data_IF_337317606718
#
_entry.id   IF_337317606718
#
_cell.length_a   1.000
_cell.length_b   1.000
_cell.length_c   1.000
_cell.angle_alpha   90.00
_cell.angle_beta   90.00
_cell.angle_gamma   90.00
#
_symmetry.space_group_name_H-M   'P 1'
#
loop_
_entity.id
_entity.type
_entity.pdbx_description
1 polymer ?
#
# COMPACT_ATOMS: atom_id res chain seq x y z
N UNK A 1 4.55 -19.34 -20.15
CA UNK A 1 6.10 -18.99 -20.47
C UNK A 1 5.95 -17.07 -20.35
N UNK A 2 5.46 -16.78 -18.98
CA UNK A 2 5.56 -15.03 -19.09
C UNK A 2 6.14 -14.33 -17.75
N UNK A 3 7.06 -15.00 -18.05
CA UNK A 3 8.04 -14.20 -16.76
C UNK A 3 9.18 -13.43 -17.50
N UNK A 4 9.49 -12.24 -16.46
CA UNK A 4 10.35 -11.40 -17.40
C UNK A 4 10.31 -10.39 -18.54
N UNK A 5 8.94 -9.85 -18.63
CA UNK A 5 8.64 -8.43 -19.55
C UNK A 5 9.84 -7.88 -18.79
N UNK A 6 10.93 -7.31 -19.55
CA UNK A 6 11.89 -5.94 -18.97
C UNK A 6 11.25 -4.88 -18.29
N UNK A 7 11.33 -4.27 -17.37
CA UNK A 7 10.90 -3.07 -17.17
C UNK A 7 11.59 -1.73 -18.14
N UNK A 8 11.11 -1.58 -19.40
CA UNK A 8 11.52 -0.58 -20.35
C UNK A 8 10.74 0.77 -19.73
N UNK A 9 12.02 1.38 -18.80
CA UNK A 9 11.69 2.87 -18.35
C UNK A 9 11.15 4.01 -19.01
N UNK A 10 11.55 3.74 -20.38
CA UNK A 10 11.28 4.86 -21.22
C UNK A 10 9.98 4.50 -22.03
N UNK A 11 9.63 3.17 -22.40
CA UNK A 11 8.30 2.87 -23.04
C UNK A 11 7.17 3.26 -21.96
N UNK A 12 7.30 2.76 -20.49
CA UNK A 12 6.53 3.01 -19.12
C UNK A 12 6.35 4.40 -19.02
N UNK A 13 7.24 4.99 -19.00
CA UNK A 13 7.06 6.70 -18.99
C UNK A 13 6.48 7.43 -20.46
N UNK A 14 6.19 6.77 -21.69
CA UNK A 14 5.50 7.13 -22.60
C UNK A 14 4.01 6.46 -22.44
N UNK A 15 3.59 5.32 -21.94
CA UNK A 15 2.61 4.81 -21.42
C UNK A 15 1.94 5.60 -20.53
N UNK A 16 2.78 5.85 -19.62
CA UNK A 16 1.94 6.31 -18.46
C UNK A 16 1.16 7.88 -18.61
N UNK A 17 2.30 8.55 -19.27
CA UNK A 17 1.77 10.33 -20.22
C UNK A 17 0.90 9.91 -20.80
N UNK A 18 0.61 8.72 -21.71
CA UNK A 18 -0.29 8.83 -22.53
C UNK A 18 -1.69 8.16 -22.06
N UNK A 19 -1.20 7.46 -20.68
CA UNK A 19 -2.84 7.34 -19.85
C UNK A 19 -3.45 8.11 -19.39
N UNK A 20 -2.55 9.21 -18.73
CA UNK A 20 -2.90 10.19 -17.55
C UNK A 20 -3.40 11.48 -18.79
N UNK A 21 -3.10 11.74 -19.80
CA UNK A 21 -3.46 12.38 -20.80
C UNK A 21 -4.80 12.12 -21.72
N UNK A 22 -5.02 10.77 -21.98
CA UNK A 22 -6.17 10.64 -22.18
C UNK A 22 -6.90 10.30 -20.83
N UNK A 23 -6.88 10.46 -20.27
CA UNK A 23 -7.59 10.76 -18.82
C UNK A 23 -8.02 12.11 -18.38
N UNK A 24 -7.16 12.76 -18.49
CA UNK A 24 -7.37 14.60 -19.00
C UNK A 24 -7.81 14.80 -19.86
N UNK A 25 -8.25 14.20 -20.87
CA UNK A 25 -9.04 14.80 -22.04
C UNK A 25 -10.35 13.46 -22.49
N UNK A 26 -10.63 13.21 -21.29
CA UNK A 26 -12.14 11.98 -21.33
C UNK A 26 -11.82 10.51 -22.31
N UNK A 27 -10.84 10.66 -22.48
CA UNK A 27 -10.35 9.34 -23.07
C UNK A 27 -10.14 8.27 -22.58
N UNK A 28 -11.33 7.96 -21.80
CA UNK A 28 -11.37 6.76 -20.56
C UNK A 28 -10.82 4.96 -20.99
N UNK A 29 -11.50 5.08 -22.73
CA UNK A 29 -11.10 3.78 -22.91
C UNK A 29 -9.27 3.57 -23.16
N UNK A 30 -8.84 4.20 -23.58
CA UNK A 30 -7.45 4.08 -24.19
C UNK A 30 -6.29 4.07 -22.83
N UNK A 31 -6.80 5.41 -21.90
CA UNK A 31 -6.29 5.08 -20.69
C UNK A 31 -6.48 3.83 -19.72
N UNK A 32 -7.25 3.50 -19.59
CA UNK A 32 -7.82 1.72 -19.30
C UNK A 32 -7.66 1.16 -19.63
N UNK A 33 -7.12 0.64 -20.93
CA UNK A 33 -6.80 -0.69 -22.07
C UNK A 33 -5.16 -0.24 -21.54
N UNK A 34 -4.55 0.99 -21.41
CA UNK A 34 -2.72 0.87 -21.28
C UNK A 34 -2.52 0.77 -20.05
N UNK A 35 -3.85 0.52 -18.67
CA UNK A 35 -3.25 0.17 -17.62
C UNK A 35 -3.83 -0.99 -17.07
N UNK A 36 -5.10 -1.49 -17.63
CA UNK A 36 -5.21 -3.12 -18.01
C UNK A 36 -3.65 -3.77 -18.44
N UNK A 37 -3.47 -3.43 -19.28
CA UNK A 37 -1.72 -3.78 -19.75
C UNK A 37 -0.64 -4.03 -18.52
N UNK A 38 -1.05 -2.70 -17.94
CA UNK A 38 0.53 -2.17 -17.42
C UNK A 38 -0.38 -1.92 -15.89
N UNK A 39 -1.07 -2.87 -15.14
CA UNK A 39 -1.88 -2.50 -14.11
C UNK A 39 -1.09 -1.81 -12.98
N UNK A 40 0.52 -1.97 -12.96
CA UNK A 40 1.20 -0.84 -11.62
C UNK A 40 1.46 0.48 -12.08
N UNK A 41 1.00 0.73 -13.80
CA UNK A 41 1.12 2.34 -13.59
C UNK A 41 -0.58 3.13 -13.11
N UNK A 42 -1.20 2.43 -12.42
CA UNK A 42 -2.21 2.98 -12.12
C UNK A 42 -2.08 4.06 -10.89
N UNK A 43 -0.85 3.92 -9.89
CA UNK A 43 -0.52 4.60 -9.00
C UNK A 43 0.60 5.53 -9.30
N UNK A 44 0.95 5.44 -10.57
CA UNK A 44 2.18 6.24 -11.39
C UNK A 44 1.42 7.45 -11.69
N UNK A 45 2.87 8.64 -11.18
CA UNK A 45 2.28 9.95 -11.50
C UNK A 45 3.26 10.40 -12.69
N UNK A 46 3.34 10.71 -14.11
CA UNK A 46 4.36 11.47 -14.86
C UNK A 46 4.64 12.29 -14.30
N UNK A 47 6.40 12.64 -14.39
CA UNK A 47 7.03 13.66 -14.07
C UNK A 47 6.79 15.18 -14.21
N UNK A 48 5.88 15.24 -15.56
CA UNK A 48 5.47 16.61 -15.80
C UNK A 48 3.71 17.15 -15.67
N UNK A 49 3.77 15.73 -14.65
CA UNK A 49 2.16 16.33 -14.18
C UNK A 49 2.04 16.19 -12.64
N UNK A 50 0.93 16.72 -11.97
CA UNK A 50 0.39 16.49 -10.55
C UNK A 50 -0.22 15.34 -10.23
N UNK A 51 -0.59 14.86 -11.03
CA UNK A 51 -1.56 13.76 -11.27
C UNK A 51 -2.07 12.40 -11.65
N UNK A 52 -2.41 11.32 -10.82
CA UNK A 52 -2.42 10.16 -11.39
C UNK A 52 -3.83 9.41 -12.07
N UNK A 53 -3.91 8.70 -12.68
CA UNK A 53 -5.15 8.53 -13.41
C UNK A 53 -6.12 8.51 -12.35
N UNK A 54 -6.31 7.91 -11.28
CA UNK A 54 -7.46 7.95 -10.36
C UNK A 54 -7.59 9.59 -9.66
N UNK A 55 -6.74 10.44 -9.64
CA UNK A 55 -7.01 11.88 -9.67
C UNK A 55 -7.54 12.40 -10.51
N UNK A 56 -7.34 12.33 -11.71
CA UNK A 56 -8.15 12.36 -13.20
C UNK A 56 -9.75 12.17 -12.93
N UNK A 57 -9.82 10.84 -13.02
CA UNK A 57 -11.21 10.55 -12.61
C UNK A 57 -12.24 10.87 -11.51
N UNK A 58 -11.53 11.20 -10.53
CA UNK A 58 -12.02 12.18 -9.16
C UNK A 58 -12.25 13.47 -10.05
N UNK A 59 -11.37 14.04 -10.47
CA UNK A 59 -11.78 15.33 -10.81
C UNK A 59 -12.89 15.86 -12.57
N UNK A 60 -12.81 14.58 -12.92
CA UNK A 60 -14.01 15.05 -13.94
C UNK A 60 -15.48 14.04 -13.32
N UNK A 61 -15.41 13.82 -11.91
CA UNK A 61 -17.08 12.86 -11.17
C UNK A 61 -17.28 12.08 -11.60
N UNK A 62 -16.49 10.89 -12.75
CA UNK A 62 -16.52 9.63 -13.22
C UNK A 62 -16.41 8.67 -12.06
N UNK A 63 -17.44 8.51 -11.49
CA UNK A 63 -17.84 7.62 -10.52
C UNK A 63 -17.68 5.94 -11.14
N UNK A 64 -18.18 5.93 -12.23
CA UNK A 64 -17.58 4.51 -12.76
C UNK A 64 -16.34 4.39 -13.70
N UNK A 65 -15.55 5.11 -13.63
CA UNK A 65 -14.17 5.27 -13.53
C UNK A 65 -13.58 5.01 -12.54
N UNK A 66 -13.80 5.58 -11.34
CA UNK A 66 -13.43 5.58 -10.22
C UNK A 66 -13.96 3.95 -9.43
N UNK A 67 -14.88 3.61 -9.91
CA UNK A 67 -15.10 2.00 -9.34
C UNK A 67 -14.44 1.05 -10.01
N UNK A 68 -14.14 1.28 -11.44
CA UNK A 68 -13.20 0.01 -12.21
C UNK A 68 -12.01 0.25 -11.97
N UNK A 69 -11.21 1.57 -11.31
CA UNK A 69 -9.85 1.71 -10.90
C UNK A 69 -9.93 1.07 -9.79
N UNK A 70 -10.47 1.78 -8.30
CA UNK A 70 -10.75 0.67 -7.45
C UNK A 70 -10.70 -0.15 -7.17
N UNK A 71 -11.65 -0.76 -7.94
CA UNK A 71 -11.77 -2.80 -8.48
C UNK A 71 -10.28 -3.50 -8.33
N UNK A 72 -9.07 -2.54 -9.42
CA UNK A 72 -7.90 -3.13 -9.76
C UNK A 72 -7.23 -3.48 -8.14
N UNK A 73 -6.65 -4.39 -7.82
CA UNK A 73 -5.99 -4.93 -6.46
C UNK A 73 -4.87 -4.05 -6.73
N UNK A 74 -4.35 -3.52 -7.43
CA UNK A 74 -3.08 -2.71 -7.30
C UNK A 74 -3.38 -1.30 -7.24
N UNK A 75 -4.59 -1.00 -7.28
CA UNK A 75 -4.89 0.43 -7.26
C UNK A 75 -4.70 1.22 -5.50
N UNK A 76 -3.97 2.07 -5.70
CA UNK A 76 -3.78 2.56 -4.31
C UNK A 76 -4.45 4.20 -3.94
N UNK A 77 -5.51 3.71 -3.25
CA UNK A 77 -6.22 5.16 -3.05
C UNK A 77 -5.78 6.26 -1.98
N UNK A 78 -4.47 5.83 -1.31
CA UNK A 78 -4.14 7.16 -0.47
C UNK A 78 -2.59 7.65 -1.68
N UNK A 79 -2.45 7.08 -2.42
CA UNK A 79 -1.52 8.14 -3.67
C UNK A 79 -2.19 9.57 -3.72
N UNK A 80 -0.52 9.77 -3.09
CA UNK A 80 -0.75 11.86 -3.23
C UNK A 80 -0.81 12.59 -4.45
N UNK A 81 -1.20 13.38 -4.56
CA UNK A 81 -1.02 14.33 -5.43
C UNK A 81 0.42 14.43 -5.67
N UNK A 82 1.36 14.84 -6.30
CA UNK A 82 2.56 15.54 -6.79
C UNK A 82 2.32 17.11 -6.89
N UNK A 83 3.37 17.99 -5.93
CA UNK A 83 3.53 19.42 -6.12
C UNK A 83 3.79 19.93 -7.76
N UNK A 84 3.19 20.20 -8.48
CA UNK A 84 3.84 20.85 -9.62
C UNK A 84 3.19 22.24 -9.90
N UNK A 85 3.96 23.15 -10.58
CA UNK A 85 3.80 24.60 -10.81
C UNK A 85 2.59 25.04 -11.16
N UNK A 86 1.02 24.34 -11.36
CA UNK A 86 -0.24 24.39 -11.63
C UNK A 86 -1.38 24.01 -11.55
N UNK A 87 -2.27 25.06 -10.62
CA UNK A 87 -3.63 24.19 -10.04
C UNK A 87 -3.64 23.27 -9.55
N UNK A 88 -3.03 21.83 -9.20
CA UNK A 88 -3.44 21.08 -8.24
C UNK A 88 -2.82 21.79 -6.61
N UNK A 89 -3.98 21.01 -5.83
CA UNK A 89 -3.58 21.27 -5.03
C UNK A 89 -2.55 19.62 -4.32
N UNK A 90 -1.66 19.55 -3.87
CA UNK A 90 -0.69 19.32 -3.39
C UNK A 90 -0.83 18.12 -2.24
N UNK A 91 -0.13 17.08 -2.72
CA UNK A 91 -0.23 16.68 -1.10
C UNK A 91 -1.32 15.80 -0.67
N UNK A 92 -2.52 15.91 -1.53
CA UNK A 92 -3.55 15.31 -1.65
C UNK A 92 -4.15 14.08 -1.97
N UNK A 93 -4.09 13.08 -1.23
CA UNK A 93 -4.74 11.68 -1.62
C UNK A 93 -6.33 11.83 -2.52
N UNK A 94 -6.95 11.15 -2.71
CA UNK A 94 -7.61 10.66 -3.64
C UNK A 94 -9.45 11.24 -2.69
N UNK A 95 -9.43 10.96 -1.78
CA UNK A 95 -10.28 11.56 -1.13
C UNK A 95 -10.61 12.78 -0.56
N UNK A 96 -9.10 13.16 -0.05
CA UNK A 96 -9.29 14.27 0.58
C UNK A 96 -9.28 15.74 -1.09
N UNK A 97 -8.94 15.15 -1.92
CA UNK A 97 -9.45 15.68 -3.40
C UNK A 97 -10.84 15.84 -3.47
N UNK A 98 -11.30 14.59 -3.47
CA UNK A 98 -12.98 14.79 -3.39
C UNK A 98 -13.57 15.38 -3.04
N UNK A 99 -12.93 15.84 -1.15
CA UNK A 99 -14.17 16.43 -0.84
C UNK A 99 -13.18 18.62 -0.94
N UNK A 100 -12.15 18.46 -1.50
CA UNK A 100 -11.67 19.86 -1.88
C UNK A 100 -12.67 20.21 -3.33
N UNK A 101 -12.98 19.35 -3.92
CA UNK A 101 -13.39 19.06 -5.49
C UNK A 101 -15.17 19.37 -4.50
N UNK A 102 -15.84 20.23 -4.51
CA UNK A 102 -17.03 20.79 -3.65
C UNK A 102 -18.22 19.95 -4.55
N UNK A 103 -18.43 19.71 -5.80
CA UNK A 103 -18.98 19.30 -6.41
C UNK A 103 -18.68 17.81 -6.89
N UNK A 104 -18.30 16.51 -6.40
CA UNK A 104 -17.15 15.30 -6.29
C UNK A 104 -18.26 14.26 -5.10
N UNK A 105 -19.38 14.83 -5.15
CA UNK A 105 -20.22 13.88 -3.84
C UNK A 105 -20.47 12.69 -4.20
N UNK A 106 -20.35 11.97 -5.21
CA UNK A 106 -20.61 10.55 -5.64
C UNK A 106 -19.53 9.96 -5.78
N UNK A 107 -18.29 10.74 -6.37
CA UNK A 107 -17.40 9.90 -6.07
C UNK A 107 -16.14 9.99 -5.06
N UNK A 108 -16.86 10.80 -3.99
CA UNK A 108 -16.41 10.79 -2.35
C UNK A 108 -17.30 9.97 -1.84
N UNK A 109 -18.58 9.55 -2.15
CA UNK A 109 -19.19 8.49 -1.14
C UNK A 109 -18.38 7.37 -1.63
N UNK A 110 -18.03 6.84 -2.68
CA UNK A 110 -17.85 5.76 -3.36
C UNK A 110 -16.93 5.53 -2.50
N UNK A 111 -15.68 6.55 -2.87
CA UNK A 111 -13.90 6.61 -2.11
C UNK A 111 -14.03 6.18 -0.67
N UNK A 112 -15.04 6.38 0.07
CA UNK A 112 -15.46 6.42 1.33
C UNK A 112 -15.88 5.18 1.83
N UNK A 113 -16.54 4.53 1.16
CA UNK A 113 -17.03 3.27 1.37
C UNK A 113 -15.97 2.18 1.01
N UNK A 114 -15.25 2.36 -0.10
CA UNK A 114 -13.68 1.29 -0.76
C UNK A 114 -12.67 1.54 0.66
N UNK A 115 -12.66 2.74 0.85
CA UNK A 115 -11.88 2.61 2.23
C UNK A 115 -12.13 1.69 3.32
N UNK A 116 -13.38 2.03 3.54
CA UNK A 116 -14.17 1.10 4.58
C UNK A 116 -14.18 -0.50 4.58
N UNK A 117 -14.35 -0.78 2.90
CA UNK A 117 -14.27 -2.57 2.41
C UNK A 117 -12.62 -2.43 2.63
N UNK A 118 -12.08 -1.85 1.92
CA UNK A 118 -10.66 -2.46 1.83
C UNK A 118 -10.34 -2.30 3.35
N UNK A 119 -10.44 -1.58 4.39
CA UNK A 119 -9.85 -1.87 5.54
C UNK A 119 -10.11 -3.03 6.39
N UNK A 120 -11.58 -3.22 6.55
CA UNK A 120 -11.93 -4.80 6.51
C UNK A 120 -11.49 -5.66 5.88
N UNK A 121 -11.52 -5.96 4.53
CA UNK A 121 -11.10 -7.19 3.98
C UNK A 121 -9.88 -7.35 4.03
N UNK A 122 -8.64 -5.73 4.32
CA UNK A 122 -7.14 -6.58 4.21
C UNK A 122 -6.88 -6.15 6.21
N UNK A 123 -7.82 -6.03 6.93
CA UNK A 123 -7.46 -6.52 8.43
C UNK A 123 -8.49 -7.63 8.81
N UNK A 124 -9.51 -8.17 8.13
CA UNK A 124 -9.84 -9.61 7.79
C UNK A 124 -9.24 -10.67 7.38
N UNK A 125 -8.79 -10.21 6.23
CA UNK A 125 -7.64 -11.12 5.33
C UNK A 125 -6.26 -11.01 5.56
N UNK A 126 -5.75 -9.89 7.06
CA UNK A 126 -5.05 -9.45 7.63
C UNK A 126 -4.39 -11.13 8.06
N UNK A 127 -3.73 -11.66 7.40
CA UNK A 127 -2.87 -12.85 7.33
C UNK A 127 -3.37 -13.92 8.34
N UNK A 128 -4.53 -14.59 7.82
CA UNK A 128 -4.47 -16.11 8.03
C UNK A 128 -3.31 -17.28 8.39
N UNK A 129 -2.29 -16.86 8.82
CA UNK A 129 -1.01 -18.13 9.27
C UNK A 129 -2.41 -19.40 9.63
N UNK A 130 -1.81 -20.42 8.27
CA UNK A 130 -2.41 -21.77 8.98
C UNK A 130 -1.77 -21.99 10.08
N UNK A 131 -2.21 -21.93 11.09
CA UNK A 131 -1.96 -22.78 12.73
C UNK A 131 -2.15 -24.43 11.84
N UNK A 132 -1.36 -25.25 11.73
CA UNK A 132 -1.23 -26.76 11.68
C UNK A 132 -1.65 -26.65 13.26
N UNK A 133 -3.46 -27.48 13.33
CA UNK A 133 -3.88 -28.12 14.15
C UNK A 133 -3.13 -29.23 14.96
N UNK A 134 -1.97 -29.17 15.47
CA UNK A 134 -1.15 -29.81 16.75
C UNK A 134 -2.74 -29.78 17.59
N UNK A 135 -3.06 -31.50 18.01
CA UNK A 135 -4.24 -31.87 18.89
C UNK A 135 -3.03 -31.18 20.41
N UNK A 136 -4.27 -30.06 20.80
CA UNK A 136 -5.03 -29.97 22.21
C UNK A 136 -3.90 -29.18 23.30
N UNK A 137 -3.63 -28.01 23.38
CA UNK A 137 -4.04 -27.29 24.41
C UNK A 137 -3.48 -25.77 24.36
N UNK A 138 -4.20 -24.66 25.12
CA UNK A 138 -3.67 -23.68 25.25
C UNK A 138 -3.22 -22.45 24.75
N UNK A 139 -3.66 -21.82 23.90
CA UNK A 139 -2.73 -21.12 23.24
C UNK A 139 -2.90 -19.43 23.68
N UNK A 140 -1.68 -19.31 24.02
CA UNK A 140 -1.03 -17.76 24.47
C UNK A 140 -0.84 -17.10 22.91
N UNK A 141 -1.51 -15.83 23.33
CA UNK A 141 -0.88 -14.83 21.73
C UNK A 141 -0.02 -13.65 21.55
N UNK A 142 1.11 -14.68 21.95
CA UNK A 142 2.46 -13.53 21.62
C UNK A 142 3.07 -13.92 20.51
N UNK A 143 2.86 -14.08 19.85
CA UNK A 143 3.48 -13.98 18.03
C UNK A 143 3.04 -12.21 17.08
N UNK A 144 1.70 -11.63 18.04
CA UNK A 144 1.04 -10.86 16.72
C UNK A 144 1.91 -9.19 17.35
N UNK A 145 2.23 -8.80 18.40
CA UNK A 145 2.78 -8.00 19.39
C UNK A 145 3.92 -7.04 18.09
N UNK A 146 4.88 -8.19 17.55
CA UNK A 146 6.14 -7.38 17.37
C UNK A 146 5.65 -7.06 15.70
N UNK A 147 5.50 -7.76 15.36
CA UNK A 147 4.75 -7.33 13.73
C UNK A 147 4.05 -6.06 13.54
N UNK A 148 2.92 -5.98 14.19
CA UNK A 148 2.52 -4.82 14.51
C UNK A 148 2.75 -3.57 15.39
N UNK A 149 3.93 -4.05 15.93
CA UNK A 149 4.54 -2.71 16.51
C UNK A 149 5.58 -1.83 16.05
N UNK A 150 6.55 -3.39 15.10
CA UNK A 150 7.46 -2.49 13.88
C UNK A 150 6.92 -1.90 12.87
N UNK A 151 4.86 -1.97 12.27
CA UNK A 151 4.26 -1.18 11.21
C UNK A 151 3.87 0.10 11.45
N UNK A 152 3.58 0.07 12.63
CA UNK A 152 3.39 1.35 13.55
C UNK A 152 4.62 2.09 14.26
N UNK A 153 5.75 1.79 14.41
CA UNK A 153 7.40 2.21 14.66
C UNK A 153 7.33 2.69 13.32
N UNK A 154 7.45 2.10 12.34
CA UNK A 154 7.99 2.46 11.15
C UNK A 154 6.79 3.96 10.40
N UNK A 155 5.48 3.63 10.28
CA UNK A 155 4.76 4.65 10.37
C UNK A 155 4.80 5.99 10.63
N UNK A 156 4.83 5.73 12.33
CA UNK A 156 5.33 6.97 13.03
C UNK A 156 6.88 7.72 13.05
N UNK A 157 7.93 7.14 12.20
CA UNK A 157 9.44 7.27 12.19
C UNK A 157 9.69 8.06 10.72
N UNK A 158 8.10 7.39 10.16
CA UNK A 158 8.39 8.61 8.33
C UNK A 158 7.95 10.02 8.50
N UNK A 159 7.45 10.45 10.09
CA UNK A 159 7.00 12.18 10.66
C UNK A 159 8.55 12.41 10.18
N UNK A 160 9.85 11.71 10.56
CA UNK A 160 10.99 12.37 10.97
C UNK A 160 11.77 12.26 10.24
N UNK A 161 12.26 13.65 9.36
CA UNK A 161 13.04 14.04 8.07
C UNK A 161 14.76 13.80 8.73
N UNK A 162 15.29 12.65 8.64
CA UNK A 162 16.46 12.72 8.55
C UNK A 162 17.56 11.63 8.16
N UNK A 163 16.67 10.01 7.64
CA UNK A 163 17.34 9.04 7.26
C UNK A 163 16.73 8.25 6.37
N UNK A 164 17.10 7.40 4.89
CA UNK A 164 16.77 7.45 3.87
C UNK A 164 16.23 6.02 4.20
N UNK A 165 14.50 5.72 3.75
CA UNK A 165 13.80 5.02 4.46
C UNK A 165 14.71 3.29 4.29
N UNK A 166 15.34 3.00 3.37
CA UNK A 166 16.31 2.30 3.15
C UNK A 166 17.26 1.65 4.66
N UNK A 167 17.76 2.38 4.78
CA UNK A 167 18.28 2.53 6.38
C UNK A 167 17.69 2.09 7.76
N UNK A 168 16.49 3.02 7.48
CA UNK A 168 15.60 3.05 8.57
C UNK A 168 14.77 1.65 8.74
N UNK A 169 14.60 0.72 7.17
CA UNK A 169 13.97 -0.18 7.21
C UNK A 169 14.99 -1.23 8.35
N UNK A 170 16.36 -1.11 6.93
CA UNK A 170 17.13 -2.33 8.15
C UNK A 170 17.85 -2.05 9.44
N UNK A 171 17.41 -0.82 9.92
CA UNK A 171 17.67 -0.30 11.31
C UNK A 171 16.57 -1.58 12.63
N UNK A 172 15.46 -1.03 11.83
CA UNK A 172 14.14 -2.55 12.45
C UNK A 172 14.01 -3.96 12.08
N UNK A 173 14.71 -4.39 10.64
CA UNK A 173 15.13 -5.29 10.92
C UNK A 173 16.28 -5.99 11.71
N UNK A 174 17.14 -5.22 12.07
CA UNK A 174 18.21 -5.98 12.84
C UNK A 174 17.79 -6.05 14.09
N UNK A 175 16.77 -5.12 14.57
CA UNK A 175 16.50 -5.03 16.31
C UNK A 175 15.32 -6.30 16.47
N UNK A 176 14.67 -6.68 15.33
CA UNK A 176 13.69 -7.34 15.27
C UNK A 176 14.13 -8.83 15.37
N UNK A 177 15.76 -9.25 14.44
CA UNK A 177 16.56 -10.33 14.41
C UNK A 177 16.89 -10.09 15.58
N UNK A 178 17.77 -9.61 16.71
CA UNK A 178 18.20 -9.37 18.12
C UNK A 178 17.13 -9.91 19.19
N UNK A 179 15.43 -9.49 18.68
CA UNK A 179 14.88 -10.12 19.72
C UNK A 179 14.24 -11.62 19.31
N UNK A 180 14.48 -11.53 18.38
CA UNK A 180 14.08 -13.25 17.71
C UNK A 180 15.18 -13.71 18.21
N UNK A 181 16.55 -13.54 18.71
CA UNK A 181 17.64 -14.12 18.82
C UNK A 181 17.51 -14.42 20.27
N UNK A 182 17.27 -13.39 21.25
CA UNK A 182 17.21 -13.71 22.54
C UNK A 182 16.04 -14.50 23.00
N UNK A 183 14.38 -14.71 22.36
CA UNK A 183 13.72 -15.48 22.74
C UNK A 183 14.25 -16.62 22.22
N UNK A 184 14.74 -17.22 21.22
CA UNK A 184 15.58 -18.43 21.48
C UNK A 184 16.47 -18.58 22.04
N UNK A 185 17.44 -17.93 22.63
CA UNK A 185 18.25 -18.41 23.78
C UNK A 185 17.72 -18.09 25.44
N UNK A 186 16.68 -17.75 25.22
CA UNK A 186 15.99 -18.11 26.24
C UNK A 186 15.09 -19.53 26.15
N UNK A 187 14.63 -19.53 25.51
CA UNK A 187 14.38 -20.65 25.16
C UNK A 187 15.23 -21.93 25.57
N UNK A 188 16.46 -22.14 25.42
CA UNK A 188 17.51 -23.18 25.00
C UNK A 188 17.91 -22.78 26.47
N UNK A 189 17.93 -21.38 27.03
CA UNK A 189 18.32 -21.60 28.80
C UNK A 189 17.03 -22.42 29.17
N UNK A 190 15.85 -22.19 29.15
CA UNK A 190 14.85 -23.13 29.96
C UNK A 190 14.86 -24.08 29.44
N UNK A 191 15.20 -24.84 28.45
CA UNK A 191 15.07 -26.19 27.99
C UNK A 191 16.71 -27.06 28.72
N UNK A 192 17.29 -26.30 28.89
CA UNK A 192 18.77 -26.89 29.53
C UNK A 192 18.60 -26.83 31.08
N UNK A 193 18.14 -25.82 31.76
CA UNK A 193 17.86 -25.46 32.91
C UNK A 193 17.00 -26.32 33.68
N UNK A 194 15.62 -27.00 32.77
CA UNK A 194 14.93 -28.61 32.53
C UNK A 194 15.59 -29.75 32.85
N UNK A 195 16.22 -29.48 31.60
CA UNK A 195 16.99 -30.93 31.29
C UNK A 195 18.05 -31.13 32.63
N UNK A 196 18.60 -30.23 33.43
CA UNK A 196 19.41 -30.23 34.78
C UNK A 196 19.02 -30.51 36.00
N UNK A 197 17.65 -29.91 36.09
CA UNK A 197 16.55 -30.41 37.36
C UNK A 197 15.94 -31.74 37.59
N UNK A 198 15.96 -32.34 36.26
CA UNK A 198 15.27 -33.85 36.44
C UNK A 198 16.22 -34.69 35.89
N UNK A 199 17.15 -34.47 36.00
CA UNK A 199 18.57 -35.56 35.74
C UNK A 199 19.36 -35.08 36.33
#
# INVERSE_FOLDING_TARGET
NEIGRKINTVEDGFDLEKAVLGAKNDDWEASLALIARKPYLVNCIPEKRSWSILHQAIYWNNSKIVEKLLAMYTCDIFVKTKKDTESAPAGMSGLELAKYLENRGDVRKLIENYDMTLRKERLDNAISFVTTSSTGSGFMSEGLPLFYKIVTSFKNSMIVPAESPEKHLQMLLSKINDQMLMKRLERYFQVSVRYALYH
#
